data_IF_476857842851
#
_entry.id   IF_476857842851
#
_cell.length_a   1.000
_cell.length_b   1.000
_cell.length_c   1.000
_cell.angle_alpha   90.00
_cell.angle_beta   90.00
_cell.angle_gamma   90.00
#
_symmetry.space_group_name_H-M   'P 1'
#
loop_
_entity.id
_entity.type
_entity.pdbx_description
1 polymer ?
#
# COMPACT_ATOMS: atom_id res chain seq x y z
N UNK A 1 -17.91 -1.11 -5.73
CA UNK A 1 -16.74 -1.60 -5.06
C UNK A 1 -15.60 -0.59 -5.68
N UNK A 2 -14.71 0.43 -5.52
CA UNK A 2 -13.27 0.84 -6.27
C UNK A 2 -12.29 0.30 -5.74
N UNK A 3 -11.30 0.07 -6.76
CA UNK A 3 -9.92 -0.45 -6.59
C UNK A 3 -9.27 0.68 -7.33
N UNK A 4 -8.58 1.34 -6.02
CA UNK A 4 -7.58 2.67 -6.37
C UNK A 4 -6.52 2.05 -6.22
N UNK A 5 -5.56 2.42 -7.35
CA UNK A 5 -4.18 2.55 -7.40
C UNK A 5 -3.68 3.11 -8.48
N UNK A 6 -2.60 3.10 -8.48
CA UNK A 6 -1.57 4.01 -9.85
C UNK A 6 -1.09 3.26 -10.74
N UNK A 7 -1.34 2.40 -11.93
CA UNK A 7 -1.33 1.45 -12.61
C UNK A 7 -0.65 2.36 -13.84
N UNK A 8 -1.15 3.60 -13.72
CA UNK A 8 -0.72 4.38 -15.26
C UNK A 8 0.73 4.64 -14.71
N UNK A 9 1.51 4.60 -13.58
CA UNK A 9 2.93 4.62 -13.75
C UNK A 9 3.76 3.24 -13.46
N UNK A 10 2.83 2.70 -12.19
CA UNK A 10 3.55 1.75 -11.67
C UNK A 10 2.36 0.39 -12.55
N UNK A 11 3.10 0.23 -13.95
CA UNK A 11 2.00 -1.00 -14.95
C UNK A 11 2.22 -2.32 -14.51
N UNK A 12 3.63 -2.61 -13.58
CA UNK A 12 3.66 -3.97 -13.14
C UNK A 12 3.44 -4.52 -11.87
N UNK A 13 3.42 -3.37 -11.22
CA UNK A 13 3.12 -3.58 -9.49
C UNK A 13 1.04 -3.79 -9.28
N UNK A 14 1.03 -2.09 -9.09
CA UNK A 14 -0.15 -1.94 -9.39
C UNK A 14 -1.14 -2.03 -10.51
N UNK A 15 -0.48 -2.67 -12.06
CA UNK A 15 -1.38 -3.47 -12.50
C UNK A 15 -1.40 -4.81 -12.80
N UNK A 16 -0.73 -5.31 -12.14
CA UNK A 16 -1.07 -6.52 -11.46
C UNK A 16 -1.94 -6.64 -10.45
N UNK A 17 -2.09 -5.81 -9.21
CA UNK A 17 -3.19 -5.39 -8.85
C UNK A 17 -4.66 -4.87 -9.24
N UNK A 18 -4.84 -4.01 -9.88
CA UNK A 18 -5.49 -3.76 -10.64
C UNK A 18 -6.36 -5.16 -11.88
N UNK A 19 -5.59 -5.82 -12.67
CA UNK A 19 -5.66 -7.53 -13.74
C UNK A 19 -6.15 -8.00 -12.14
N UNK A 20 -5.54 -8.15 -10.88
CA UNK A 20 -6.46 -9.46 -9.75
C UNK A 20 -7.95 -8.88 -9.38
N UNK A 21 -8.07 -7.58 -9.79
CA UNK A 21 -9.49 -7.12 -9.08
C UNK A 21 -10.21 -7.50 -9.92
N UNK A 22 -9.92 -7.23 -11.37
CA UNK A 22 -11.23 -7.47 -12.80
C UNK A 22 -11.30 -8.97 -12.81
N UNK A 23 -9.89 -9.78 -12.56
CA UNK A 23 -10.41 -11.14 -12.72
C UNK A 23 -10.93 -11.67 -11.68
N UNK A 24 -11.15 -11.54 -10.48
CA UNK A 24 -11.68 -12.25 -9.50
C UNK A 24 -12.95 -11.33 -9.36
N UNK A 25 -13.06 -9.76 -9.77
CA UNK A 25 -14.33 -9.23 -9.66
C UNK A 25 -15.30 -10.04 -10.95
N UNK A 26 -15.07 -10.95 -11.93
CA UNK A 26 -15.59 -11.29 -12.53
C UNK A 26 -16.61 -12.42 -12.14
N UNK A 27 -16.16 -12.89 -11.13
CA UNK A 27 -16.96 -13.81 -10.19
C UNK A 27 -18.00 -13.30 -9.57
N UNK A 28 -18.25 -12.01 -9.54
CA UNK A 28 -19.24 -10.94 -8.62
C UNK A 28 -19.45 -9.80 -9.76
N UNK A 29 -20.98 -10.71 -10.86
CA UNK A 29 -21.48 -9.94 -11.38
C UNK A 29 -22.14 -9.22 -11.05
N UNK A 30 -23.01 -9.12 -10.18
CA UNK A 30 -24.26 -8.55 -9.33
C UNK A 30 -23.57 -7.25 -8.43
N UNK A 31 -21.95 -6.94 -8.40
CA UNK A 31 -21.50 -5.73 -7.17
C UNK A 31 -21.13 -5.18 -8.77
N UNK A 32 -21.21 -3.95 -8.45
CA UNK A 32 -20.79 -2.92 -9.44
C UNK A 32 -19.18 -2.52 -9.41
N UNK A 33 -18.13 -2.23 -10.49
CA UNK A 33 -17.06 -2.40 -9.86
C UNK A 33 -16.34 -1.11 -10.84
N UNK A 34 -15.87 -0.30 -9.97
CA UNK A 34 -14.85 0.96 -11.14
C UNK A 34 -13.54 0.65 -10.40
N UNK A 35 -12.65 1.48 -11.29
CA UNK A 35 -11.26 1.25 -10.70
C UNK A 35 -10.49 3.15 -11.04
N UNK A 36 -9.91 3.69 -9.61
CA UNK A 36 -9.71 4.89 -10.15
C UNK A 36 -8.35 4.94 -9.57
N UNK A 37 -7.57 5.91 -10.68
CA UNK A 37 -6.23 6.44 -9.76
C UNK A 37 -5.98 6.81 -8.96
N UNK A 38 -5.11 6.63 -8.06
CA UNK A 38 -4.90 7.33 -6.52
C UNK A 38 -5.27 8.81 -6.31
N UNK A 39 -4.44 9.54 -7.61
CA UNK A 39 -4.38 10.94 -6.76
C UNK A 39 -6.16 11.25 -7.31
N UNK A 40 -6.94 11.16 -8.12
CA UNK A 40 -8.27 11.75 -8.56
C UNK A 40 -9.01 10.39 -7.39
N UNK A 41 -8.85 9.46 -7.31
CA UNK A 41 -9.59 8.91 -5.90
C UNK A 41 -9.40 9.52 -4.63
N UNK A 42 -8.03 10.12 -4.20
CA UNK A 42 -8.25 10.53 -3.12
C UNK A 42 -8.83 12.11 -3.37
N UNK A 43 -8.81 12.86 -4.16
CA UNK A 43 -9.56 14.19 -4.10
C UNK A 43 -10.88 13.87 -4.45
N UNK A 44 -11.55 13.01 -4.68
CA UNK A 44 -13.22 12.74 -4.83
C UNK A 44 -13.52 12.13 -3.27
N UNK A 45 -12.76 11.15 -2.58
CA UNK A 45 -12.53 10.93 -1.51
C UNK A 45 -12.95 11.91 -0.58
N UNK A 46 -11.59 12.93 -0.48
CA UNK A 46 -11.89 14.45 0.18
C UNK A 46 -12.88 15.07 0.15
N UNK A 47 -13.75 15.00 -1.41
CA UNK A 47 -14.83 16.05 -1.84
C UNK A 47 -16.13 15.42 -1.47
N UNK A 48 -15.88 13.89 -2.23
CA UNK A 48 -17.94 13.68 -1.85
C UNK A 48 -17.08 12.24 -1.11
N UNK A 49 -16.55 12.26 0.43
CA UNK A 49 -16.43 10.68 0.79
C UNK A 49 -17.57 9.28 0.81
N UNK A 50 -19.07 10.10 0.90
CA UNK A 50 -20.50 9.61 0.59
C UNK A 50 -20.47 8.85 0.04
N UNK A 51 -20.28 9.51 -1.85
CA UNK A 51 -19.55 8.67 -3.17
C UNK A 51 -19.28 7.07 -2.99
N UNK A 52 -18.33 6.92 -1.85
CA UNK A 52 -17.53 5.22 -2.00
C UNK A 52 -18.50 4.81 -0.74
N UNK A 53 -18.41 3.28 -1.25
CA UNK A 53 -19.14 2.60 -0.37
C UNK A 53 -17.75 1.23 0.53
N UNK A 54 -17.30 0.54 -0.75
CA UNK A 54 -15.84 0.02 -0.41
C UNK A 54 -14.69 0.33 -1.12
N UNK A 55 -13.34 0.28 -0.25
CA UNK A 55 -12.67 1.17 -1.09
C UNK A 55 -11.62 -0.14 -1.34
N UNK A 56 -10.62 -0.41 -2.09
CA UNK A 56 -9.93 -1.79 -2.29
C UNK A 56 -8.56 -1.47 -2.85
N UNK A 57 -7.43 -1.27 -2.06
CA UNK A 57 -6.34 -0.34 -2.70
C UNK A 57 -4.75 -1.33 -2.07
N UNK A 58 -3.37 -0.97 -2.42
CA UNK A 58 -2.45 -1.54 -2.20
C UNK A 58 -2.13 -0.94 -0.93
N UNK A 59 -1.08 -1.60 0.18
CA UNK A 59 -0.96 -1.51 1.23
C UNK A 59 -0.77 0.18 1.73
N UNK A 60 0.19 0.56 0.72
CA UNK A 60 0.86 2.45 1.29
C UNK A 60 -0.79 3.04 1.02
N UNK A 61 -1.44 2.84 0.02
CA UNK A 61 -1.97 4.21 -0.54
C UNK A 61 -3.63 3.49 0.75
N UNK A 62 -3.83 2.20 1.35
CA UNK A 62 -4.92 1.96 2.21
C UNK A 62 -4.85 2.92 3.64
N UNK A 63 -3.18 2.75 4.06
CA UNK A 63 -2.53 3.46 4.96
C UNK A 63 -3.12 5.24 5.21
N UNK A 64 -2.54 5.45 3.72
CA UNK A 64 -2.55 6.77 3.84
C UNK A 64 -4.19 7.43 3.50
N UNK A 65 -5.17 7.09 2.67
CA UNK A 65 -6.41 7.20 2.59
C UNK A 65 -7.48 6.79 4.06
N UNK A 66 -7.11 5.57 4.73
CA UNK A 66 -7.67 5.43 6.00
C UNK A 66 -7.84 6.23 6.85
N UNK A 67 -6.58 6.99 6.93
CA UNK A 67 -6.23 8.27 8.18
C UNK A 67 -7.42 9.27 7.19
N UNK A 68 -6.87 9.60 6.09
CA UNK A 68 -7.65 10.61 5.62
C UNK A 68 -9.58 10.53 6.19
N UNK A 69 -9.48 9.37 5.33
CA UNK A 69 -11.36 8.74 5.31
C UNK A 69 -12.13 9.03 7.38
N UNK A 70 -10.75 8.51 8.04
CA UNK A 70 -11.17 8.98 9.59
C UNK A 70 -11.12 10.20 9.96
N UNK A 71 -10.39 11.02 9.49
CA UNK A 71 -10.47 12.25 9.97
C UNK A 71 -11.42 13.09 9.33
N UNK A 72 -11.97 12.85 8.30
CA UNK A 72 -13.16 13.04 7.21
C UNK A 72 -14.30 12.92 7.86
N UNK A 73 -14.17 11.71 9.02
CA UNK A 73 -15.43 11.32 9.73
C UNK A 73 -15.38 12.13 11.12
N UNK A 74 -14.21 12.70 11.44
CA UNK A 74 -14.18 13.37 12.41
C UNK A 74 -13.02 13.40 13.49
N UNK A 75 -12.51 12.15 13.47
CA UNK A 75 -11.06 12.49 14.13
C UNK A 75 -10.76 10.63 13.88
N UNK A 76 -9.47 10.25 13.48
CA UNK A 76 -8.76 9.54 13.59
C UNK A 76 -8.77 8.34 14.73
N UNK A 77 -8.89 9.09 16.03
CA UNK A 77 -8.98 8.57 16.80
C UNK A 77 -10.90 7.77 17.34
N UNK A 78 -11.26 7.50 16.17
CA UNK A 78 -12.52 7.18 16.14
C UNK A 78 -12.70 5.55 15.31
N UNK A 79 -11.25 5.77 14.50
CA UNK A 79 -11.61 4.57 13.66
C UNK A 79 -10.72 3.06 14.27
N UNK A 80 -11.29 1.83 14.37
CA UNK A 80 -10.89 0.90 14.71
C UNK A 80 -10.91 0.24 13.48
N UNK A 81 -9.67 -1.10 13.42
CA UNK A 81 -9.22 -1.62 12.11
C UNK A 81 -9.48 -3.27 12.43
N UNK A 82 -8.88 -4.12 11.72
CA UNK A 82 -9.05 -5.34 11.75
C UNK A 82 -8.25 -6.08 10.78
N UNK A 83 -6.71 -6.67 10.78
CA UNK A 83 -6.13 -7.59 10.09
C UNK A 83 -6.80 -9.26 10.02
N UNK A 84 -7.44 -9.23 9.22
CA UNK A 84 -8.24 -10.48 8.98
C UNK A 84 -6.97 -11.36 8.00
N UNK A 85 -6.27 -12.42 8.47
CA UNK A 85 -6.09 -13.49 8.37
C UNK A 85 -6.33 -14.91 8.07
N UNK A 86 -5.77 -15.61 7.16
CA UNK A 86 -6.39 -17.59 7.04
C UNK A 86 -6.41 -17.71 7.99
N UNK A 87 -5.77 -17.84 8.64
CA UNK A 87 -5.35 -18.51 10.23
C UNK A 87 -5.74 -17.77 11.68
N UNK A 88 -5.38 -16.29 11.82
CA UNK A 88 -5.33 -15.24 12.68
C UNK A 88 -6.08 -14.38 12.55
N UNK A 89 -6.81 -12.88 13.14
CA UNK A 89 -7.37 -12.04 13.25
C UNK A 89 -6.59 -11.34 14.38
N UNK A 90 -6.42 -10.21 13.88
CA UNK A 90 -5.64 -9.17 14.89
C UNK A 90 -6.98 -7.75 14.88
N UNK A 91 -7.08 -7.31 16.24
CA UNK A 91 -8.43 -5.89 16.16
C UNK A 91 -7.72 -4.99 16.65
N UNK A 92 -7.29 -3.77 16.10
CA UNK A 92 -6.40 -2.70 16.60
C UNK A 92 -7.26 -1.79 16.15
N UNK A 93 -6.42 -0.47 16.92
CA UNK A 93 -7.12 1.19 16.40
C UNK A 93 -5.94 1.25 15.06
N UNK A 94 -6.87 2.58 14.26
CA UNK A 94 -5.97 3.09 13.29
C UNK A 94 -4.98 3.59 13.67
N UNK A 95 -4.72 4.54 14.61
CA UNK A 95 -3.92 5.40 14.88
C UNK A 95 -2.57 4.81 15.74
N UNK A 96 -1.75 5.26 15.69
CA UNK A 96 -0.39 5.03 16.70
C UNK A 96 -0.50 5.06 17.93
N UNK A 97 0.84 5.32 18.50
CA UNK A 97 0.93 5.32 20.42
C UNK A 97 0.64 6.73 20.44
N UNK A 98 0.91 7.55 19.64
CA UNK A 98 0.99 9.14 20.48
C UNK A 98 1.63 9.68 21.65
N UNK A 99 2.61 9.69 21.56
CA UNK A 99 3.32 9.63 22.69
C UNK A 99 3.68 11.03 23.55
N UNK A 100 3.12 11.60 22.50
CA UNK A 100 2.94 13.20 23.25
C UNK A 100 1.58 13.22 24.28
N UNK A 101 0.98 12.19 24.34
CA UNK A 101 -0.51 11.95 25.13
C UNK A 101 -0.60 10.95 25.92
N UNK A 102 0.69 10.60 25.90
CA UNK A 102 0.39 9.28 26.71
C UNK A 102 0.55 9.79 28.71
N UNK A 103 -0.44 9.13 29.29
CA UNK A 103 -0.36 9.07 31.22
C UNK A 103 -1.36 10.58 30.88
N UNK A 104 -1.89 11.43 30.20
CA UNK A 104 -3.03 12.68 30.48
C UNK A 104 -3.84 12.81 30.80
N UNK A 105 -4.67 11.30 30.12
CA UNK A 105 -6.08 11.11 30.26
C UNK A 105 -6.67 12.19 29.21
N UNK A 106 -6.27 12.10 28.00
CA UNK A 106 -6.64 13.07 26.82
C UNK A 106 -7.09 12.13 25.34
N UNK A 107 -6.31 10.95 25.43
CA UNK A 107 -6.80 10.03 24.27
C UNK A 107 -8.30 9.82 24.08
N UNK A 108 -8.69 9.62 22.63
CA UNK A 108 -9.81 9.08 22.59
C UNK A 108 -9.68 7.83 22.63
N UNK A 109 -10.76 6.66 23.27
CA UNK A 109 -10.50 5.38 23.45
C UNK A 109 -11.28 4.62 22.20
N UNK A 110 -11.94 5.67 21.49
CA UNK A 110 -12.94 5.38 20.22
C UNK A 110 -12.48 4.20 19.53
N UNK A 111 -11.36 4.49 18.86
CA UNK A 111 -11.05 3.67 17.55
C UNK A 111 -10.59 1.90 18.90
N UNK A 112 -10.04 2.13 19.19
CA UNK A 112 -9.64 0.18 20.12
C UNK A 112 -11.07 0.04 20.39
N UNK A 113 -12.10 0.55 21.19
CA UNK A 113 -12.84 0.21 21.80
C UNK A 113 -14.16 -0.47 20.30
N UNK A 114 -14.25 0.43 19.64
CA UNK A 114 -14.76 -0.28 17.81
C UNK A 114 -14.10 -1.19 17.11
N UNK A 115 -12.51 -0.91 17.56
CA UNK A 115 -12.09 -2.52 17.27
C UNK A 115 -12.20 -3.68 18.11
N UNK A 116 -12.36 -3.72 19.24
CA UNK A 116 -13.07 -4.88 20.44
C UNK A 116 -14.48 -5.26 19.76
N UNK A 117 -15.26 -4.12 19.21
CA UNK A 117 -16.59 -4.42 18.69
C UNK A 117 -16.52 -5.42 17.56
N UNK A 118 -15.53 -5.09 16.22
CA UNK A 118 -15.65 -5.69 14.98
C UNK A 118 -15.22 -7.28 15.99
N UNK A 119 -14.06 -7.81 16.57
CA UNK A 119 -13.64 -8.72 17.37
C UNK A 119 -14.58 -9.16 17.89
N UNK A 120 -15.65 -8.62 18.42
CA UNK A 120 -16.88 -9.25 19.51
C UNK A 120 -17.94 -10.09 18.30
N UNK A 121 -17.53 -9.25 16.93
CA UNK A 121 -18.55 -9.57 15.54
C UNK A 121 -17.83 -10.95 15.04
N UNK A 122 -16.62 -10.82 15.11
CA UNK A 122 -15.87 -11.76 14.45
C UNK A 122 -15.81 -13.11 15.70
N UNK A 123 -15.58 -13.13 16.82
CA UNK A 123 -15.97 -14.22 17.41
C UNK A 123 -17.00 -14.65 18.08
N UNK A 124 -18.28 -14.65 17.27
CA UNK A 124 -19.52 -14.59 16.95
C UNK A 124 -20.40 -14.27 18.53
N UNK A 125 -20.07 -13.32 18.94
CA UNK A 125 -20.85 -12.33 20.11
C UNK A 125 -21.71 -11.26 19.44
N UNK A 126 -22.30 -11.64 18.30
CA UNK A 126 -22.84 -9.49 17.84
C UNK A 126 -23.85 -9.32 18.91
N UNK A 127 -24.65 -9.73 20.26
CA UNK A 127 -25.08 -9.59 21.02
C UNK A 127 -24.56 -8.29 21.41
N UNK A 128 -23.27 -8.44 22.29
CA UNK A 128 -22.53 -8.09 23.12
C UNK A 128 -21.85 -7.00 22.30
N UNK A 129 -21.29 -7.06 20.98
CA UNK A 129 -20.96 -6.17 20.19
C UNK A 129 -22.33 -5.16 20.03
N UNK A 130 -22.96 -5.69 20.06
CA UNK A 130 -24.75 -4.50 19.70
C UNK A 130 -24.57 -3.81 20.92
N UNK A 131 -24.61 -4.04 22.35
CA UNK A 131 -24.56 -3.19 23.48
C UNK A 131 -23.62 -2.45 23.49
N UNK A 132 -22.57 -3.17 23.26
CA UNK A 132 -21.28 -1.85 23.56
C UNK A 132 -21.29 -0.71 22.42
N UNK A 133 -21.54 -1.00 21.19
CA UNK A 133 -21.75 -0.32 20.05
C UNK A 133 -22.71 0.72 20.33
N UNK A 134 -23.94 0.47 20.49
CA UNK A 134 -25.13 1.40 20.67
C UNK A 134 -25.25 1.79 22.18
N UNK A 135 -24.60 1.90 23.02
CA UNK A 135 -23.72 2.31 24.57
C UNK A 135 -22.79 3.65 23.94
N UNK A 136 -21.72 3.30 23.23
CA UNK A 136 -21.19 4.32 22.56
C UNK A 136 -22.02 5.38 21.58
N UNK A 137 -22.50 4.85 20.99
CA UNK A 137 -23.29 6.06 19.94
C UNK A 137 -24.34 7.23 20.60
N UNK A 138 -25.18 6.17 21.97
CA UNK A 138 -25.52 7.30 22.51
C UNK A 138 -24.42 8.02 23.13
N UNK A 139 -23.59 7.91 23.90
CA UNK A 139 -22.93 8.49 24.60
C UNK A 139 -22.56 9.74 23.29
N UNK A 140 -22.29 9.51 22.84
CA UNK A 140 -21.63 10.59 21.09
C UNK A 140 -23.03 11.51 21.19
N UNK A 141 -23.90 10.56 21.06
CA UNK A 141 -25.35 11.25 20.43
C UNK A 141 -25.49 12.25 22.16
N UNK A 142 -25.56 11.48 23.06
CA UNK A 142 -25.70 13.03 24.41
C UNK A 142 -24.84 14.32 24.67
N UNK A 143 -23.65 13.90 23.21
CA UNK A 143 -22.86 15.07 23.11
C UNK A 143 -21.53 15.07 24.53
N UNK A 144 -21.14 13.71 25.11
CA UNK A 144 -19.91 13.77 25.79
C UNK A 144 -19.24 13.54 25.57
N UNK A 145 -17.85 14.16 24.39
CA UNK A 145 -17.20 14.30 23.74
C UNK A 145 -15.61 14.47 24.23
N UNK A 146 -14.61 13.58 23.67
CA UNK A 146 -13.12 13.77 24.09
C UNK A 146 -12.91 14.85 23.05
N UNK A 147 -11.96 15.35 23.58
CA UNK A 147 -11.38 16.78 22.95
C UNK A 147 -10.99 16.49 21.33
N UNK A 148 -10.69 15.77 20.06
CA UNK A 148 -10.75 15.74 19.43
C UNK A 148 -11.75 15.46 18.32
N UNK A 149 -13.17 15.51 18.89
CA UNK A 149 -14.32 15.62 18.27
C UNK A 149 -15.45 16.16 18.81
N UNK A 150 -14.77 17.34 20.18
CA UNK A 150 -15.65 18.18 20.76
C UNK A 150 -15.58 19.56 19.71
N UNK A 151 -16.88 19.84 19.91
CA UNK A 151 -17.10 21.23 19.19
C UNK A 151 -18.15 22.15 20.19
N UNK A 152 -18.00 23.20 20.15
CA UNK A 152 -19.09 24.14 20.93
C UNK A 152 -20.61 24.03 20.90
N UNK A 153 -20.50 23.53 19.55
CA UNK A 153 -22.14 23.84 18.57
C UNK A 153 -22.94 22.77 18.91
N UNK A 154 -22.05 21.60 19.02
CA UNK A 154 -22.73 20.07 19.22
C UNK A 154 -22.59 19.54 20.21
N UNK A 155 -21.80 19.84 21.10
CA UNK A 155 -21.12 19.09 22.08
C UNK A 155 -21.04 19.41 23.33
N UNK A 156 -22.26 18.47 24.95
CA UNK A 156 -22.36 19.34 25.77
C UNK A 156 -21.37 19.06 26.91
N UNK A 157 -20.28 18.20 26.97
CA UNK A 157 -19.57 17.84 27.84
C UNK A 157 -18.21 17.23 27.18
N UNK A 158 -16.74 18.17 27.49
CA UNK A 158 -15.74 17.63 27.34
C UNK A 158 -14.97 16.68 28.44
N UNK A 159 -15.02 15.91 28.35
CA UNK A 159 -14.15 14.27 28.88
C UNK A 159 -12.62 14.01 28.65
N UNK A 160 -12.50 13.42 29.83
CA UNK A 160 -11.01 12.74 29.52
C UNK A 160 -11.36 11.20 28.69
N UNK A 161 -10.26 10.55 28.84
CA UNK A 161 -9.94 8.99 28.53
C UNK A 161 -11.06 8.48 29.15
N UNK A 162 -10.86 8.67 30.60
CA UNK A 162 -11.24 7.41 31.96
C UNK A 162 -12.97 7.78 31.84
N UNK A 163 -13.21 9.34 31.75
CA UNK A 163 -14.44 9.63 31.68
C UNK A 163 -15.70 9.21 30.96
N UNK A 164 -14.73 9.52 29.89
CA UNK A 164 -15.64 8.82 28.35
C UNK A 164 -15.96 7.40 28.57
N UNK A 165 -14.86 6.34 28.94
CA UNK A 165 -15.10 5.27 29.12
C UNK A 165 -16.19 4.60 30.27
N UNK A 166 -15.98 5.33 31.38
CA UNK A 166 -17.69 5.19 32.20
C UNK A 166 -18.55 5.99 31.69
N UNK A 167 -18.59 7.26 31.21
CA UNK A 167 -19.98 7.46 30.07
C UNK A 167 -20.48 6.56 29.33
N UNK A 168 -19.65 5.72 28.44
CA UNK A 168 -20.07 4.20 28.08
C UNK A 168 -20.72 3.23 28.59
N UNK A 169 -19.83 3.08 29.41
CA UNK A 169 -20.48 1.83 30.67
C UNK A 169 -21.55 2.37 31.51
N UNK A 170 -22.05 3.55 31.40
CA UNK A 170 -23.33 4.15 32.06
C UNK A 170 -24.65 4.10 31.45
N UNK A 171 -24.51 3.48 29.87
CA UNK A 171 -24.99 3.87 28.89
C UNK A 171 -25.69 2.12 28.08
N UNK A 172 -24.19 1.15 28.93
CA UNK A 172 -25.05 -0.31 28.38
C UNK A 172 -26.55 -0.59 28.51
N UNK A 173 -27.35 -1.16 27.48
CA UNK A 173 -28.29 -1.38 27.52
C UNK A 173 -29.07 -0.04 26.53
N UNK A 174 -28.55 1.03 26.26
CA UNK A 174 -29.20 2.21 25.93
C UNK A 174 -29.03 2.47 24.34
N UNK A 175 -29.93 2.81 23.30
CA UNK A 175 -29.36 3.07 21.91
C UNK A 175 -30.02 4.32 21.99
N UNK A 176 -28.84 5.00 20.68
CA UNK A 176 -29.28 6.37 19.98
C UNK A 176 -30.81 6.54 19.92
N UNK A 177 -31.32 7.82 20.05
CA UNK A 177 -32.53 8.29 19.73
C UNK A 177 -32.32 8.57 18.16
N UNK A 178 -31.50 9.68 17.71
CA UNK A 178 -31.01 9.78 16.30
C UNK A 178 -30.30 9.31 15.63
N UNK A 179 -28.90 9.23 16.47
CA UNK A 179 -27.68 8.52 15.14
C UNK A 179 -29.06 7.03 14.83
N UNK A 180 -28.51 6.42 14.10
CA UNK A 180 -28.96 5.25 13.37
C UNK A 180 -28.38 3.80 14.42
N UNK A 181 -29.60 3.49 14.94
CA UNK A 181 -28.91 2.03 16.21
C UNK A 181 -28.49 0.96 15.06
N UNK A 182 -27.18 0.07 16.08
CA UNK A 182 -26.85 -0.26 14.78
C UNK A 182 -27.79 -2.27 15.64
N UNK A 183 -27.39 -3.05 14.66
CA UNK A 183 -28.08 -4.52 14.84
C UNK A 183 -26.69 -5.55 14.07
N UNK A 184 -25.71 -6.36 14.66
CA UNK A 184 -25.14 -7.27 13.84
C UNK A 184 -25.27 -8.65 13.85
N UNK A 185 -25.46 -9.15 12.73
CA UNK A 185 -25.49 -10.76 12.68
C UNK A 185 -24.35 -11.14 13.03
N UNK A 186 -24.43 -12.57 13.22
CA UNK A 186 -22.98 -13.10 13.62
C UNK A 186 -22.34 -12.76 12.32
N UNK A 187 -20.75 -13.27 12.67
CA UNK A 187 -20.01 -13.82 11.36
C UNK A 187 -20.49 -15.04 10.88
N UNK A 188 -20.13 -15.23 9.45
CA UNK A 188 -20.31 -16.59 8.79
C UNK A 188 -19.21 -17.12 9.84
N UNK A 189 -19.25 -18.54 9.06
CA UNK A 189 -18.38 -19.52 9.59
C UNK A 189 -17.16 -19.34 8.76
N UNK A 190 -15.92 -19.52 9.14
CA UNK A 190 -14.83 -18.67 8.43
C UNK A 190 -14.37 -20.19 8.33
N UNK A 191 -14.67 -21.34 6.91
CA UNK A 191 -13.87 -22.12 6.26
C UNK A 191 -12.67 -21.46 5.92
N UNK A 192 -11.38 -22.11 6.52
CA UNK A 192 -9.86 -21.88 5.79
C UNK A 192 -9.78 -22.58 3.86
N UNK A 193 -10.46 -21.40 3.51
CA UNK A 193 -10.22 -21.49 2.16
C UNK A 193 -8.13 -21.28 1.79
N UNK A 194 -7.73 -22.68 0.98
CA UNK A 194 -6.41 -22.15 0.45
C UNK A 194 -6.82 -21.81 -1.07
N UNK A 195 -6.18 -20.32 -0.76
CA UNK A 195 -6.17 -19.78 -1.92
C UNK A 195 -4.67 -20.02 -2.84
N UNK A 196 -4.90 -21.31 -3.59
CA UNK A 196 -3.73 -21.38 -4.71
C UNK A 196 -3.74 -20.91 -5.54
N UNK A 197 -2.78 -19.41 -6.03
CA UNK A 197 -2.73 -19.37 -7.21
C UNK A 197 -2.80 -20.12 -8.63
N UNK A 198 -3.94 -20.06 -9.31
CA UNK A 198 -3.97 -20.81 -10.62
C UNK A 198 -3.17 -19.92 -11.59
N UNK A 199 -1.75 -20.19 -11.69
CA UNK A 199 -0.99 -19.32 -12.82
C UNK A 199 -0.52 -20.33 -13.60
N UNK A 200 -0.98 -20.44 -14.89
CA UNK A 200 -0.12 -21.28 -16.11
C UNK A 200 0.89 -20.75 -15.96
N UNK A 201 2.23 -21.87 -16.11
CA UNK A 201 3.51 -21.66 -16.27
C UNK A 201 3.76 -20.91 -17.59
N UNK A 202 4.48 -19.61 -17.45
CA UNK A 202 5.22 -19.25 -18.33
C UNK A 202 6.58 -19.47 -19.06
N UNK A 203 6.80 -19.24 -20.22
CA UNK A 203 8.55 -19.24 -20.72
C UNK A 203 8.94 -18.20 -19.92
N UNK A 204 10.25 -18.35 -18.95
CA UNK A 204 11.08 -17.54 -18.55
C UNK A 204 12.01 -17.57 -19.11
N UNK A 205 12.67 -16.33 -19.79
CA UNK A 205 13.95 -16.82 -20.79
C UNK A 205 14.97 -15.27 -19.88
N UNK A 206 15.93 -15.61 -19.49
CA UNK A 206 17.07 -14.64 -19.05
C UNK A 206 17.23 -13.81 -20.46
N UNK A 207 17.20 -12.19 -20.39
CA UNK A 207 17.58 -11.80 -21.31
C UNK A 207 18.63 -10.45 -21.44
N UNK A 208 19.21 -10.74 -20.08
CA UNK A 208 20.12 -9.20 -19.61
C UNK A 208 20.38 -9.24 -17.95
N UNK A 209 20.77 -8.45 -17.57
CA UNK A 209 20.88 -7.78 -16.00
C UNK A 209 21.18 -5.86 -15.60
N UNK A 210 20.30 -5.65 -14.97
CA UNK A 210 20.39 -4.47 -14.35
C UNK A 210 22.04 -4.95 -13.18
N UNK A 211 22.80 -4.06 -13.76
CA UNK A 211 24.19 -3.74 -12.44
C UNK A 211 23.95 -2.51 -11.76
N UNK A 212 23.86 -2.14 -11.13
CA UNK A 212 23.78 -1.18 -10.24
C UNK A 212 25.17 -1.00 -9.35
N UNK A 213 25.77 0.13 -9.83
CA UNK A 213 27.16 0.70 -9.49
C UNK A 213 26.85 1.94 -8.21
N UNK A 214 27.95 1.75 -7.34
CA UNK A 214 28.54 3.21 -6.63
C UNK A 214 29.53 3.82 -7.47
N UNK A 215 29.41 4.71 -7.82
CA UNK A 215 30.76 5.69 -8.14
C UNK A 215 30.33 7.40 -8.67
N UNK A 216 31.15 8.11 -7.95
CA UNK A 216 31.18 9.33 -7.62
C UNK A 216 32.19 9.92 -8.67
N UNK A 217 32.78 9.84 -9.54
CA UNK A 217 34.61 10.16 -10.21
C UNK A 217 34.12 10.70 -11.41
N UNK A 218 33.05 10.78 -12.05
CA UNK A 218 32.79 11.82 -12.95
C UNK A 218 31.63 11.86 -13.80
N UNK A 219 31.55 11.99 -14.61
CA UNK A 219 30.48 12.22 -15.67
C UNK A 219 29.39 11.04 -15.96
N UNK A 220 28.02 10.49 -16.61
CA UNK A 220 27.25 9.72 -16.98
C UNK A 220 27.91 9.05 -18.52
N UNK A 221 28.85 9.97 -18.95
CA UNK A 221 29.76 9.66 -20.69
C UNK A 221 30.68 8.48 -19.91
N UNK A 222 31.43 9.45 -18.66
CA UNK A 222 32.66 8.75 -18.39
C UNK A 222 32.53 6.90 -18.19
N UNK A 223 31.31 6.66 -17.38
CA UNK A 223 31.10 5.55 -16.73
C UNK A 223 30.46 4.79 -18.11
N UNK A 224 29.52 5.51 -18.55
CA UNK A 224 28.74 4.60 -19.50
C UNK A 224 30.16 4.15 -20.80
N UNK A 225 30.71 5.73 -20.91
CA UNK A 225 31.93 4.56 -22.30
C UNK A 225 33.05 3.57 -21.71
N UNK A 226 33.04 3.42 -20.23
CA UNK A 226 33.83 2.85 -19.18
C UNK A 226 33.29 0.47 -19.58
N UNK A 227 32.16 1.36 -18.93
CA UNK A 227 31.20 -0.12 -18.69
C UNK A 227 31.32 -0.91 -19.98
N UNK A 228 30.85 0.29 -21.36
CA UNK A 228 30.74 -0.11 -22.63
C UNK A 228 31.88 -1.34 -22.85
N UNK A 229 33.00 -0.90 -22.56
CA UNK A 229 34.28 -1.72 -22.90
C UNK A 229 34.15 -2.72 -22.33
N UNK A 230 33.36 -2.87 -20.82
CA UNK A 230 33.87 -4.19 -20.49
C UNK A 230 32.36 -4.91 -20.07
N UNK A 231 31.27 -4.65 -21.59
CA UNK A 231 30.63 -5.44 -22.02
C UNK A 231 31.21 -6.57 -22.90
N UNK A 232 31.31 -7.80 -22.88
CA UNK A 232 31.11 -8.67 -23.53
C UNK A 232 30.75 -10.44 -23.48
N UNK A 233 31.33 -11.29 -23.94
CA UNK A 233 30.52 -12.48 -24.17
C UNK A 233 28.96 -12.38 -24.54
N UNK A 234 28.74 -11.44 -25.89
CA UNK A 234 27.35 -11.61 -26.40
C UNK A 234 26.17 -10.70 -25.25
N UNK A 235 27.11 -9.97 -24.46
CA UNK A 235 26.37 -8.64 -23.52
C UNK A 235 26.38 -7.43 -23.92
N UNK A 236 26.04 -6.77 -24.32
CA UNK A 236 26.05 -5.11 -24.94
C UNK A 236 25.35 -4.28 -23.60
N UNK A 237 26.02 -3.06 -23.02
CA UNK A 237 25.39 -2.08 -22.71
C UNK A 237 24.30 -1.32 -23.35
N UNK A 238 23.06 -1.12 -22.57
CA UNK A 238 21.65 -0.79 -23.37
C UNK A 238 21.70 1.11 -22.91
N UNK A 239 21.79 0.89 -21.68
CA UNK A 239 21.64 2.41 -21.05
C UNK A 239 22.02 2.36 -20.01
N UNK A 240 22.65 3.54 -19.21
CA UNK A 240 22.96 3.86 -18.05
C UNK A 240 21.44 4.82 -17.16
N UNK A 241 20.54 4.94 -16.14
CA UNK A 241 19.84 5.52 -15.46
C UNK A 241 20.57 5.70 -14.20
N UNK A 242 19.92 7.08 -13.83
CA UNK A 242 20.34 7.92 -12.68
C UNK A 242 18.71 7.86 -11.64
N UNK A 243 18.46 7.67 -10.87
CA UNK A 243 17.12 7.79 -10.52
C UNK A 243 15.83 7.37 -10.81
N UNK A 244 16.33 6.42 -11.98
CA UNK A 244 15.39 5.96 -12.75
C UNK A 244 15.55 7.00 -14.46
N UNK A 245 16.03 7.94 -14.82
CA UNK A 245 15.96 8.79 -15.62
C UNK A 245 17.29 8.44 -16.50
N UNK A 246 17.41 7.59 -17.75
CA UNK A 246 18.36 7.98 -18.80
C UNK A 246 19.06 8.81 -18.89
N UNK A 247 20.52 8.18 -18.60
CA UNK A 247 21.55 9.69 -18.45
C UNK A 247 22.66 9.21 -19.52
N UNK A 248 22.03 7.77 -20.25
CA UNK A 248 23.64 7.51 -21.34
C UNK A 248 22.73 6.47 -22.26
N UNK A 249 23.38 6.32 -23.54
CA UNK A 249 23.92 7.44 -24.11
C UNK A 249 22.60 8.62 -23.88
N UNK A 250 23.02 10.04 -24.37
CA UNK A 250 22.32 11.02 -24.85
C UNK A 250 21.26 11.49 -23.79
N UNK A 251 21.86 11.71 -22.69
CA UNK A 251 20.97 11.96 -21.37
C UNK A 251 20.63 13.47 -21.12
N UNK A 252 19.71 14.01 -20.52
CA UNK A 252 19.42 15.30 -20.95
C UNK A 252 20.56 16.07 -19.95
N UNK A 253 21.18 17.55 -20.14
CA UNK A 253 22.28 17.90 -19.39
C UNK A 253 21.97 18.04 -17.61
N UNK A 254 20.70 18.98 -17.76
CA UNK A 254 20.12 18.98 -16.91
C UNK A 254 19.55 18.16 -15.66
N UNK A 255 19.67 16.66 -15.76
CA UNK A 255 19.72 15.83 -14.75
C UNK A 255 20.88 15.49 -14.02
N UNK A 256 19.98 16.25 -12.65
CA UNK A 256 20.80 16.18 -11.30
C UNK A 256 20.81 14.50 -11.45
N UNK A 257 22.36 14.49 -10.78
CA UNK A 257 23.12 12.62 -10.15
C UNK A 257 22.83 12.61 -9.14
N UNK A 258 22.65 11.04 -8.49
CA UNK A 258 23.64 10.78 -7.43
C UNK A 258 25.00 9.54 -7.76
N UNK A 259 25.44 9.38 -7.25
CA UNK A 259 26.64 8.59 -6.73
C UNK A 259 26.01 6.43 -7.07
N UNK A 260 24.08 6.62 -7.10
CA UNK A 260 23.94 5.37 -7.73
C UNK A 260 23.65 4.80 -8.94
N UNK A 261 24.00 4.37 -9.87
CA UNK A 261 23.87 4.39 -11.41
C UNK A 261 22.95 2.30 -11.28
N UNK A 262 21.99 2.66 -12.45
CA UNK A 262 21.31 1.59 -12.93
C UNK A 262 21.73 1.10 -14.55
N UNK A 263 22.99 0.52 -14.70
CA UNK A 263 23.37 -0.14 -16.03
C UNK A 263 22.94 -1.65 -16.50
N UNK A 264 21.97 -0.99 -17.61
CA UNK A 264 21.36 -1.93 -18.05
C UNK A 264 22.21 -3.10 -19.14
N UNK A 265 22.76 -3.71 -18.97
CA UNK A 265 23.39 -4.98 -19.95
C UNK A 265 22.30 -6.01 -20.57
N UNK A 266 21.95 -6.52 -21.79
CA UNK A 266 21.35 -6.99 -22.49
C UNK A 266 22.01 -8.12 -23.65
N UNK A 267 21.50 -8.98 -23.80
CA UNK A 267 22.51 -10.01 -25.17
C UNK A 267 21.67 -9.34 -25.84
N UNK A 268 22.05 -10.11 -27.01
CA UNK A 268 22.07 -9.20 -28.47
C UNK A 268 20.23 -9.98 -28.93
N UNK A 269 19.73 -8.88 -29.35
CA UNK A 269 18.54 -8.85 -30.33
C UNK A 269 18.28 -10.60 -30.54
N UNK A 270 16.99 -11.19 -30.02
CA UNK A 270 16.74 -12.71 -29.92
C UNK A 270 17.10 -13.47 -29.69
N UNK A 271 18.47 -12.88 -28.47
CA UNK A 271 19.39 -13.88 -28.06
C UNK A 271 19.07 -14.07 -26.18
N UNK A 272 18.90 -15.14 -25.69
CA UNK A 272 19.12 -15.03 -24.39
C UNK A 272 20.11 -15.25 -23.85
N UNK A 273 20.47 -14.57 -22.81
CA UNK A 273 21.61 -14.30 -21.87
C UNK A 273 21.60 -15.28 -20.73
N UNK A 274 23.10 -16.03 -20.27
CA UNK A 274 23.05 -17.14 -19.65
C UNK A 274 23.80 -16.13 -18.13
N UNK A 275 23.87 -16.95 -17.05
CA UNK A 275 23.79 -16.72 -15.77
C UNK A 275 25.76 -16.78 -15.44
N UNK A 276 26.26 -17.39 -17.01
CA UNK A 276 27.88 -17.35 -16.92
C UNK A 276 28.30 -16.17 -17.04
N UNK A 277 27.63 -15.19 -18.42
CA UNK A 277 28.12 -13.86 -19.11
C UNK A 277 28.25 -13.29 -17.97
N UNK A 278 26.38 -13.41 -17.01
CA UNK A 278 26.48 -12.15 -16.25
C UNK A 278 27.85 -11.98 -15.38
N UNK A 279 28.14 -13.46 -14.52
CA UNK A 279 28.96 -13.56 -13.82
C UNK A 279 30.48 -13.26 -14.15
N UNK A 280 30.97 -13.64 -15.47
CA UNK A 280 32.03 -12.82 -16.38
C UNK A 280 31.97 -10.95 -16.57
N UNK A 281 30.50 -10.71 -16.91
CA UNK A 281 30.38 -9.37 -17.03
C UNK A 281 30.68 -8.49 -15.00
N UNK A 282 29.95 -9.40 -14.10
CA UNK A 282 30.24 -8.54 -13.08
C UNK A 282 31.91 -8.69 -12.38
N UNK A 283 32.50 -9.81 -12.79
CA UNK A 283 34.41 -9.72 -12.80
C UNK A 283 35.15 -8.70 -13.45
N UNK A 284 34.94 -8.73 -14.62
CA UNK A 284 34.93 -7.48 -15.32
C UNK A 284 35.07 -6.24 -14.50
N UNK A 285 33.36 -5.80 -14.75
CA UNK A 285 33.13 -4.48 -14.12
C UNK A 285 34.32 -4.49 -12.39
N UNK A 286 34.21 -5.51 -11.14
CA UNK A 286 34.99 -5.40 -10.43
C UNK A 286 36.40 -5.54 -10.44
N UNK A 287 36.62 -6.34 -11.37
CA UNK A 287 37.93 -6.51 -11.62
C UNK A 287 38.90 -4.89 -12.50
N UNK A 288 37.92 -3.92 -12.54
CA UNK A 288 37.99 -2.67 -13.14
C UNK A 288 37.81 -1.50 -12.17
N UNK A 289 37.39 -2.02 -10.70
CA UNK A 289 37.66 -1.27 -9.62
C UNK A 289 36.40 -0.35 -9.54
N UNK A 290 35.11 -0.97 -10.56
CA UNK A 290 33.87 -0.53 -9.88
C UNK A 290 33.18 -1.01 -8.79
N UNK A 291 32.36 -0.39 -8.20
CA UNK A 291 32.04 -1.10 -7.01
C UNK A 291 30.58 -1.38 -7.08
N UNK A 292 30.15 -2.62 -7.44
CA UNK A 292 28.63 -3.17 -7.54
C UNK A 292 27.99 -3.43 -6.31
N UNK A 293 26.82 -2.78 -6.46
CA UNK A 293 25.99 -2.85 -4.94
C UNK A 293 24.73 -3.68 -5.09
N UNK A 294 24.48 -3.92 -6.29
CA UNK A 294 23.03 -4.24 -6.77
C UNK A 294 22.97 -5.12 -8.01
N UNK A 295 22.02 -6.34 -8.05
CA UNK A 295 21.51 -6.97 -9.49
C UNK A 295 20.66 -6.88 -9.45
N UNK A 296 20.08 -7.28 -10.49
CA UNK A 296 17.97 -7.47 -11.38
C UNK A 296 18.70 -8.27 -12.52
N UNK A 297 18.37 -9.68 -12.50
CA UNK A 297 18.00 -10.20 -13.94
C UNK A 297 17.10 -9.80 -14.54
N UNK A 298 17.12 -9.87 -15.85
CA UNK A 298 16.29 -9.24 -16.75
C UNK A 298 15.64 -10.12 -17.45
N UNK A 299 13.93 -10.71 -17.40
CA UNK A 299 13.31 -11.80 -17.96
C UNK A 299 12.06 -11.32 -19.10
N UNK A 300 12.18 -12.14 -19.93
CA UNK A 300 10.79 -12.28 -20.71
C UNK A 300 9.89 -13.39 -19.91
N UNK A 301 8.90 -13.23 -19.96
CA UNK A 301 7.64 -14.12 -19.70
C UNK A 301 6.87 -14.61 -21.30
N UNK A 302 7.13 -15.47 -21.62
CA UNK A 302 6.53 -15.67 -22.96
C UNK A 302 6.38 -15.09 -23.90
N UNK A 303 7.77 -13.99 -24.11
CA UNK A 303 8.29 -13.21 -24.62
C UNK A 303 8.18 -11.73 -24.43
N UNK A 304 6.82 -11.63 -23.71
CA UNK A 304 6.91 -10.04 -22.57
C UNK A 304 7.57 -9.98 -21.42
N UNK A 305 8.71 -8.17 -21.91
CA UNK A 305 9.50 -8.05 -20.86
C UNK A 305 8.81 -8.04 -19.31
N UNK A 306 9.63 -8.73 -18.37
CA UNK A 306 9.38 -9.27 -17.00
C UNK A 306 9.91 -7.24 -16.20
N UNK A 307 10.01 -6.40 -17.00
CA UNK A 307 10.87 -5.15 -16.21
C UNK A 307 10.14 -3.85 -17.25
N UNK A 308 10.57 -2.56 -16.99
CA UNK A 308 10.32 -1.65 -17.31
C UNK A 308 11.27 -0.47 -17.99
N UNK A 309 11.08 -0.03 -19.06
CA UNK A 309 11.89 0.71 -19.65
C UNK A 309 12.74 1.92 -18.81
N UNK A 310 13.67 2.61 -19.13
CA UNK A 310 13.92 3.77 -18.25
C UNK A 310 13.22 5.10 -18.60
N UNK A 311 12.91 5.96 -17.92
CA UNK A 311 12.14 7.36 -18.31
C UNK A 311 12.86 7.62 -19.43
N UNK A 312 12.25 8.03 -20.79
CA UNK A 312 13.21 8.89 -21.92
C UNK A 312 13.98 7.38 -22.95
N UNK A 313 13.79 6.20 -22.59
CA UNK A 313 14.38 4.84 -22.94
C UNK A 313 13.19 4.37 -24.28
#
# INVERSE_FOLDING_TARGET
IYCVHKANIMKMTDGLFHKVFEEIGADYPDIEKEHWIVDIGAAKLADTPGAFDVVVMPNLYGDILSDVAAQIAGSVGLAGSANIGVKYAMFEAIHGSAPRRAGQNLANPSGLLLAGVMMLVHIRQPEMAELVHNAWLRTVEEGIHTYDIFKDDVSKQKVGTKEFAQAVVARLGKKPEHLKPVSYKSAPEQTATEFVSKHKPSKKELIGVDVFVDWDKGTPNDLGQALEKLAGEGLRLVMLSNRGTKVYPGGHPDTITCDNWRCRFQAEEGKAATHAQIIGLLGRIAGAGYDFIKTEGLYTFDGQPGFTLGQGQ
#
